data_IF_180351116345
#
_entry.id   IF_180351116345
#
_cell.length_a   1.000
_cell.length_b   1.000
_cell.length_c   1.000
_cell.angle_alpha   90.00
_cell.angle_beta   90.00
_cell.angle_gamma   90.00
#
_symmetry.space_group_name_H-M   'P 1'
#
loop_
_entity.id
_entity.type
_entity.pdbx_description
1 polymer ?
#
# COMPACT_ATOMS: atom_id res chain seq x y z
N UNK A 1 -5.55 -34.87 -15.24
CA UNK A 1 -5.02 -35.93 -14.45
C UNK A 1 -3.95 -37.04 -15.12
N UNK A 2 -4.57 -37.35 -17.07
CA UNK A 2 -3.88 -38.68 -17.65
C UNK A 2 -2.59 -38.03 -17.71
N UNK A 3 -2.49 -36.45 -18.20
CA UNK A 3 -1.73 -35.87 -19.18
C UNK A 3 -0.09 -35.62 -17.67
N UNK A 4 -0.93 -35.86 -16.36
CA UNK A 4 0.08 -36.18 -15.81
C UNK A 4 0.90 -37.24 -14.93
N UNK A 5 -0.24 -38.13 -15.12
CA UNK A 5 0.18 -39.60 -15.50
C UNK A 5 1.57 -40.06 -16.26
N UNK A 6 0.67 -39.67 -17.85
CA UNK A 6 1.77 -39.44 -18.66
C UNK A 6 3.85 -39.03 -18.39
N UNK A 7 3.27 -37.75 -18.09
CA UNK A 7 4.24 -37.12 -17.75
C UNK A 7 4.99 -37.54 -16.57
N UNK A 8 5.01 -38.31 -15.46
CA UNK A 8 4.91 -38.92 -14.35
C UNK A 8 6.07 -40.35 -14.99
N UNK A 9 5.17 -41.00 -15.66
CA UNK A 9 5.86 -41.97 -16.47
C UNK A 9 6.98 -42.00 -17.47
N UNK A 10 7.12 -41.12 -18.18
CA UNK A 10 8.13 -40.26 -18.90
C UNK A 10 9.00 -40.43 -18.41
N UNK A 11 9.19 -38.98 -17.14
CA UNK A 11 10.07 -39.22 -16.19
C UNK A 11 10.14 -40.26 -15.05
N UNK A 12 9.88 -41.51 -15.25
CA UNK A 12 9.98 -42.79 -14.70
C UNK A 12 9.61 -42.67 -13.29
N UNK A 13 8.68 -42.34 -12.36
CA UNK A 13 8.27 -41.86 -11.68
C UNK A 13 7.00 -42.39 -11.09
N UNK A 14 7.34 -43.51 -10.20
CA UNK A 14 6.43 -44.21 -9.67
C UNK A 14 5.51 -43.11 -8.76
N UNK A 15 3.82 -43.20 -9.38
CA UNK A 15 2.92 -42.30 -9.52
C UNK A 15 1.39 -42.74 -9.67
N UNK A 16 0.82 -42.69 -8.31
CA UNK A 16 -0.50 -43.19 -8.84
C UNK A 16 -1.62 -42.20 -9.12
N UNK A 17 -2.89 -42.26 -8.82
CA UNK A 17 -4.07 -41.29 -9.06
C UNK A 17 -3.99 -40.64 -7.55
N UNK A 18 -4.02 -41.34 -6.33
CA UNK A 18 -4.18 -41.04 -4.93
C UNK A 18 -3.24 -39.53 -4.75
N UNK A 19 -1.94 -39.95 -5.49
CA UNK A 19 -0.41 -39.33 -5.25
C UNK A 19 -1.04 -37.86 -5.70
N UNK A 20 -1.81 -38.16 -7.24
CA UNK A 20 -1.93 -36.81 -7.95
C UNK A 20 -3.07 -35.99 -7.03
N UNK A 21 -4.22 -36.68 -6.41
CA UNK A 21 -5.11 -36.02 -5.88
C UNK A 21 -4.95 -35.35 -4.48
N UNK A 22 -3.68 -35.69 -3.84
CA UNK A 22 -3.31 -35.52 -2.83
C UNK A 22 -2.36 -33.77 -3.30
N UNK A 23 -1.42 -33.97 -4.68
CA UNK A 23 -1.17 -33.19 -4.97
C UNK A 23 -1.96 -31.94 -5.22
N UNK A 24 -3.04 -32.20 -5.44
CA UNK A 24 -4.26 -30.71 -6.20
C UNK A 24 -4.81 -30.95 -4.72
N UNK A 25 -4.93 -31.02 -4.01
CA UNK A 25 -5.87 -30.94 -2.47
C UNK A 25 -4.28 -29.89 -1.76
N UNK A 26 -3.24 -30.58 -2.12
CA UNK A 26 -2.44 -29.54 -1.07
C UNK A 26 -2.17 -28.11 -1.65
N UNK A 27 -2.63 -28.09 -3.06
CA UNK A 27 -2.09 -26.49 -3.91
C UNK A 27 -3.65 -25.80 -3.98
N UNK A 28 -4.59 -26.66 -3.81
CA UNK A 28 -6.30 -25.45 -4.10
C UNK A 28 -6.59 -24.44 -2.90
N UNK A 29 -5.50 -24.11 -2.40
CA UNK A 29 -6.11 -22.81 -1.47
C UNK A 29 -4.78 -22.20 -2.07
N UNK A 30 -3.90 -22.23 -2.68
CA UNK A 30 -3.07 -21.42 -3.15
C UNK A 30 -2.92 -21.06 -4.07
N UNK A 31 -3.11 -19.39 -4.13
CA UNK A 31 -3.34 -18.01 -4.93
C UNK A 31 -2.48 -18.10 -6.43
N UNK A 32 -2.61 -18.27 -7.61
CA UNK A 32 -1.83 -18.30 -8.73
C UNK A 32 -1.05 -16.97 -8.93
N UNK A 33 -0.22 -16.72 -9.98
CA UNK A 33 0.59 -15.71 -9.92
C UNK A 33 -0.61 -14.28 -10.51
N UNK A 34 -1.52 -14.71 -11.05
CA UNK A 34 -2.52 -13.83 -11.51
C UNK A 34 -3.62 -13.45 -10.48
N UNK A 35 -3.37 -13.84 -9.11
CA UNK A 35 -4.29 -13.57 -8.25
C UNK A 35 -3.98 -12.74 -7.64
N UNK A 36 -2.03 -13.03 -7.37
CA UNK A 36 -1.66 -12.11 -6.56
C UNK A 36 -1.20 -11.02 -7.21
N UNK A 37 -1.42 -10.74 -8.43
CA UNK A 37 -0.99 -9.43 -9.28
C UNK A 37 -2.38 -8.54 -8.90
N UNK A 38 -3.63 -9.38 -8.84
CA UNK A 38 -4.57 -8.57 -8.94
C UNK A 38 -4.48 -7.90 -7.29
N UNK A 39 -4.12 -8.65 -6.69
CA UNK A 39 -4.26 -8.24 -5.07
C UNK A 39 -3.37 -6.84 -5.32
N UNK A 40 -2.31 -7.56 -5.79
CA UNK A 40 -1.34 -5.99 -5.28
C UNK A 40 -1.32 -4.50 -6.62
N UNK A 41 -1.62 -5.05 -7.75
CA UNK A 41 -2.69 -3.84 -8.06
C UNK A 41 -3.72 -3.20 -7.74
N UNK A 42 -4.68 -3.88 -6.87
CA UNK A 42 -6.03 -3.55 -5.99
C UNK A 42 -5.37 -2.73 -4.89
N UNK A 43 -4.04 -3.48 -4.22
CA UNK A 43 -3.93 -2.31 -3.02
C UNK A 43 -2.96 -1.26 -3.59
N UNK A 44 -2.38 -1.43 -4.68
CA UNK A 44 -1.12 0.00 -5.05
C UNK A 44 -2.32 0.80 -5.76
N UNK A 45 -3.47 0.46 -5.97
CA UNK A 45 -4.88 1.73 -6.84
C UNK A 45 -5.62 2.11 -5.09
N UNK A 46 -6.38 1.52 -4.43
CA UNK A 46 -6.32 2.17 -3.14
C UNK A 46 -5.23 2.93 -2.24
N UNK A 47 -4.06 2.47 -2.37
CA UNK A 47 -2.91 3.53 -1.36
C UNK A 47 -2.93 4.79 -2.52
N UNK A 48 -2.95 5.18 -3.86
CA UNK A 48 -2.43 6.13 -4.34
C UNK A 48 -3.87 6.96 -4.43
N UNK A 49 -5.32 6.19 -4.39
CA UNK A 49 -6.16 7.15 -4.26
C UNK A 49 -6.49 7.71 -2.94
N UNK A 50 -5.95 6.95 -1.47
CA UNK A 50 -5.66 7.63 -0.47
C UNK A 50 -5.04 8.79 -0.33
N UNK A 51 -3.62 8.68 -0.56
CA UNK A 51 -2.64 9.58 -0.91
C UNK A 51 -2.71 10.69 -1.91
N UNK A 52 -3.33 10.74 -3.38
CA UNK A 52 -4.35 11.93 -3.81
C UNK A 52 -5.58 12.26 -3.02
N UNK A 53 -5.76 12.00 -1.98
CA UNK A 53 -6.86 12.52 -0.96
C UNK A 53 -6.39 13.58 0.08
N UNK A 54 -5.22 13.06 0.56
CA UNK A 54 -4.62 13.25 1.27
C UNK A 54 -3.84 14.97 1.50
N UNK A 55 -3.31 14.49 -0.17
CA UNK A 55 -2.39 15.44 -1.27
C UNK A 55 -3.35 17.03 -1.12
N UNK A 56 -4.39 16.55 -1.61
CA UNK A 56 -5.25 17.78 -1.83
C UNK A 56 -6.02 18.47 -0.64
N UNK A 57 -6.06 17.85 0.58
CA UNK A 57 -6.01 18.48 1.67
C UNK A 57 -5.01 19.28 2.03
N UNK A 58 -4.13 18.93 1.97
CA UNK A 58 -2.88 19.86 2.79
C UNK A 58 -2.35 21.47 2.00
N UNK A 59 -3.06 20.86 0.62
CA UNK A 59 -2.40 22.32 -0.09
C UNK A 59 -3.27 23.53 0.56
N UNK A 60 -4.94 23.43 0.46
CA UNK A 60 -5.72 24.64 0.75
C UNK A 60 -4.94 25.34 2.27
N UNK A 61 -4.45 24.72 3.46
CA UNK A 61 -3.90 25.72 4.72
C UNK A 61 -2.97 26.39 4.89
N UNK A 62 -2.07 26.39 3.66
CA UNK A 62 -1.04 27.42 3.32
C UNK A 62 -1.14 28.40 3.03
N UNK A 63 -1.91 28.86 3.28
CA UNK A 63 -1.67 30.75 2.96
C UNK A 63 -1.24 31.06 3.16
N UNK A 64 -0.17 31.92 2.03
CA UNK A 64 1.20 32.64 2.48
C UNK A 64 0.88 33.61 3.55
N UNK A 65 1.44 34.03 4.35
CA UNK A 65 0.83 34.74 5.50
C UNK A 65 1.70 36.37 5.15
N UNK A 66 0.58 37.69 5.08
CA UNK A 66 1.59 38.10 4.75
C UNK A 66 2.46 39.11 5.78
N UNK A 67 3.72 39.64 5.38
CA UNK A 67 4.81 40.28 5.86
C UNK A 67 4.46 41.17 6.87
N UNK A 68 3.15 42.00 6.70
CA UNK A 68 2.48 42.59 7.35
C UNK A 68 2.05 41.99 8.61
N UNK A 69 1.68 41.22 8.62
CA UNK A 69 1.51 40.40 9.91
C UNK A 69 2.01 39.78 10.21
N UNK A 70 2.96 39.03 9.43
CA UNK A 70 4.25 38.52 10.49
C UNK A 70 4.97 39.79 11.52
N UNK A 71 5.12 40.98 11.02
CA UNK A 71 5.91 42.17 11.43
C UNK A 71 4.91 43.23 12.55
N UNK A 72 3.55 42.41 12.72
CA UNK A 72 2.56 42.77 13.76
C UNK A 72 2.58 42.22 14.82
N UNK A 73 2.89 40.59 14.64
CA UNK A 73 2.79 40.05 15.09
C UNK A 73 4.10 39.83 16.39
N UNK A 74 5.08 40.03 15.66
CA UNK A 74 6.63 40.64 16.26
C UNK A 74 6.51 41.60 17.14
N UNK A 75 5.86 42.31 16.37
CA UNK A 75 5.83 43.96 17.78
C UNK A 75 4.81 43.76 18.79
N UNK A 76 3.72 43.16 18.65
CA UNK A 76 3.16 42.51 20.05
C UNK A 76 3.61 41.56 20.48
N UNK A 77 4.72 40.50 19.96
CA UNK A 77 5.88 39.91 21.23
C UNK A 77 6.60 40.57 21.83
N UNK A 78 7.66 41.82 21.00
CA UNK A 78 7.88 42.42 21.55
C UNK A 78 7.27 43.49 23.26
N UNK A 79 5.95 43.92 22.39
CA UNK A 79 5.42 44.74 23.53
C UNK A 79 5.15 43.41 25.15
N UNK A 80 4.84 42.28 24.80
CA UNK A 80 4.69 41.59 25.57
C UNK A 80 6.11 41.10 26.35
N UNK A 81 7.21 40.84 25.70
CA UNK A 81 8.24 40.98 26.28
C UNK A 81 8.48 41.70 27.50
N UNK A 82 8.48 43.14 27.00
CA UNK A 82 8.68 44.34 27.48
C UNK A 82 7.80 44.13 28.61
N UNK A 83 6.71 44.34 28.98
CA UNK A 83 5.67 43.66 30.61
C UNK A 83 5.77 42.83 31.04
N UNK A 84 6.93 41.97 30.67
CA UNK A 84 6.94 40.38 31.50
C UNK A 84 8.29 41.24 32.33
N UNK A 85 9.06 42.11 31.23
CA UNK A 85 10.94 42.04 32.14
C UNK A 85 10.36 43.35 32.85
N UNK A 86 9.89 43.81 33.19
CA UNK A 86 9.54 45.17 34.30
C UNK A 86 8.82 44.75 35.45
#
# INVERSE_FOLDING_TARGET
MEEILTTARYLELDVNEDDIEELIMGHEDELTIEELQEILNEEHHQETQQNVSLSEQEEDERRPMSTFAIKDLLKKWADVSAMVLE
#
